data_IF_718872726939
#
_entry.id   IF_718872726939
#
_cell.length_a   1.000
_cell.length_b   1.000
_cell.length_c   1.000
_cell.angle_alpha   90.00
_cell.angle_beta   90.00
_cell.angle_gamma   90.00
#
_symmetry.space_group_name_H-M   'P 1'
#
loop_
_entity.id
_entity.type
_entity.pdbx_description
1 polymer ?
#
# COMPACT_ATOMS: atom_id res chain seq x y z
N UNK A 1 16.70 4.62 -20.90
CA UNK A 1 17.94 4.89 -20.07
C UNK A 1 17.01 4.90 -18.64
N UNK A 2 17.81 3.95 -17.65
CA UNK A 2 17.61 4.32 -16.37
C UNK A 2 18.06 4.98 -15.17
N UNK A 3 17.04 5.63 -14.47
CA UNK A 3 17.67 7.07 -13.77
C UNK A 3 19.17 5.95 -12.83
N UNK A 4 19.94 6.83 -12.90
CA UNK A 4 20.82 6.50 -12.05
C UNK A 4 20.81 7.24 -10.55
N UNK A 5 21.81 6.39 -9.39
CA UNK A 5 21.08 7.66 -8.09
C UNK A 5 21.89 8.65 -7.80
N UNK A 6 23.32 9.17 -8.90
CA UNK A 6 23.95 9.92 -8.89
C UNK A 6 23.16 11.31 -9.63
N UNK A 7 22.15 10.76 -10.33
CA UNK A 7 21.18 11.72 -11.20
C UNK A 7 20.68 12.28 -10.17
N UNK A 8 19.59 11.19 -8.84
CA UNK A 8 18.86 11.82 -7.80
C UNK A 8 19.57 12.50 -7.23
N UNK A 9 20.52 12.39 -6.80
CA UNK A 9 21.87 13.06 -5.81
C UNK A 9 22.27 14.44 -6.21
N UNK A 10 22.19 14.61 -7.88
CA UNK A 10 22.72 15.98 -8.09
C UNK A 10 21.29 16.68 -8.36
N UNK A 11 20.53 15.99 -8.37
CA UNK A 11 18.76 16.71 -8.26
C UNK A 11 18.78 17.26 -6.90
N UNK A 12 18.90 16.21 -6.03
CA UNK A 12 18.92 16.74 -4.63
C UNK A 12 20.09 18.25 -4.22
N UNK A 13 20.92 18.21 -4.68
CA UNK A 13 22.16 19.39 -4.62
C UNK A 13 21.73 20.27 -5.56
N UNK A 14 21.13 20.26 -6.18
CA UNK A 14 20.53 21.52 -7.44
C UNK A 14 19.66 22.25 -6.68
N UNK A 15 18.52 21.55 -5.56
CA UNK A 15 17.32 21.89 -5.25
C UNK A 15 18.21 23.17 -3.61
N UNK A 16 18.75 22.07 -3.08
CA UNK A 16 19.34 22.91 -1.87
C UNK A 16 20.18 24.08 -2.32
N UNK A 17 20.78 24.06 -3.30
CA UNK A 17 21.62 25.05 -3.81
C UNK A 17 20.85 26.20 -3.89
N UNK A 18 19.84 25.86 -4.78
CA UNK A 18 18.46 26.93 -5.07
C UNK A 18 17.78 27.33 -3.64
N UNK A 19 17.44 26.68 -2.80
CA UNK A 19 16.40 27.05 -1.71
C UNK A 19 17.55 27.85 -1.10
N UNK A 20 19.13 27.77 -0.91
CA UNK A 20 20.01 28.39 0.15
C UNK A 20 20.23 29.98 -0.94
N UNK A 21 19.81 30.31 -2.13
CA UNK A 21 19.34 31.51 -2.83
C UNK A 21 18.11 32.40 -2.33
N UNK A 22 17.03 31.45 -2.27
CA UNK A 22 15.52 32.11 -2.18
C UNK A 22 15.77 32.18 -1.00
N UNK A 23 15.34 31.36 -0.26
CA UNK A 23 14.66 30.92 1.30
C UNK A 23 16.01 31.95 2.82
N UNK A 24 17.30 32.12 1.58
CA UNK A 24 18.10 32.96 2.36
C UNK A 24 19.23 32.31 3.37
N UNK A 25 20.53 32.45 3.37
CA UNK A 25 21.36 32.21 4.05
C UNK A 25 21.68 31.32 5.23
N UNK A 26 20.39 31.36 5.97
CA UNK A 26 20.28 30.38 7.03
C UNK A 26 19.04 29.61 7.37
N UNK A 27 18.54 29.53 5.77
CA UNK A 27 17.55 28.18 5.79
C UNK A 27 18.34 26.92 5.88
N UNK A 28 17.80 25.98 6.92
CA UNK A 28 18.39 24.82 7.56
C UNK A 28 19.81 24.92 7.15
N UNK A 29 20.48 25.95 8.26
CA UNK A 29 22.37 26.22 7.52
C UNK A 29 22.66 24.97 8.18
N UNK A 30 22.35 24.09 9.24
CA UNK A 30 22.87 23.20 9.70
C UNK A 30 23.11 22.16 9.11
N UNK A 31 21.80 21.69 7.75
CA UNK A 31 22.09 20.95 6.89
C UNK A 31 22.58 21.16 5.52
N UNK A 32 22.60 22.53 5.66
CA UNK A 32 23.52 22.89 4.13
C UNK A 32 25.06 23.00 4.53
N UNK A 33 25.71 23.17 5.73
CA UNK A 33 26.93 23.06 6.35
C UNK A 33 27.29 21.96 6.15
N UNK A 34 26.68 20.76 6.21
CA UNK A 34 26.59 19.42 6.41
C UNK A 34 26.39 18.25 5.20
N UNK A 35 26.21 19.42 4.50
CA UNK A 35 25.18 18.66 3.01
C UNK A 35 26.14 17.59 2.20
N UNK A 36 27.42 17.50 2.13
CA UNK A 36 27.83 16.33 1.42
C UNK A 36 28.29 15.15 2.27
N UNK A 37 27.73 15.26 3.60
CA UNK A 37 27.85 13.72 4.60
C UNK A 37 26.44 14.02 4.28
N UNK A 38 24.77 14.42 4.28
CA UNK A 38 24.31 14.05 4.35
C UNK A 38 23.09 13.48 2.71
N UNK A 39 24.37 13.92 1.69
CA UNK A 39 23.83 13.44 0.63
C UNK A 39 24.88 11.87 0.83
N UNK A 40 25.88 11.76 0.87
CA UNK A 40 26.24 10.70 1.20
C UNK A 40 25.50 9.80 1.84
N UNK A 41 25.02 10.45 2.94
CA UNK A 41 24.30 8.86 4.08
C UNK A 41 23.23 8.56 2.99
N UNK A 42 22.21 9.64 2.46
CA UNK A 42 21.56 9.05 1.55
C UNK A 42 21.64 8.16 0.13
N UNK A 43 22.92 8.30 -0.44
CA UNK A 43 23.10 7.63 -0.79
C UNK A 43 23.09 5.67 -0.50
N UNK A 44 24.17 6.13 0.48
CA UNK A 44 24.74 4.81 1.58
C UNK A 44 23.12 4.02 1.86
N UNK A 45 22.25 4.98 2.20
CA UNK A 45 21.11 3.86 2.91
C UNK A 45 19.93 3.64 1.56
N UNK A 46 20.31 4.21 0.44
CA UNK A 46 19.60 3.99 -0.58
C UNK A 46 20.17 2.55 -1.42
N UNK A 47 21.29 2.78 -1.02
CA UNK A 47 22.21 1.14 -1.50
C UNK A 47 21.54 0.21 -0.68
N UNK A 48 21.88 0.41 0.64
CA UNK A 48 21.22 -0.55 1.89
C UNK A 48 20.09 -1.02 1.46
N UNK A 49 19.48 -0.42 1.34
CA UNK A 49 17.56 -0.53 1.18
C UNK A 49 17.80 -1.34 0.45
N UNK A 50 18.34 -1.30 -0.98
CA UNK A 50 18.14 -1.48 -2.49
C UNK A 50 18.79 -3.47 -2.09
N UNK A 51 20.03 -3.24 -1.54
CA UNK A 51 20.69 -4.59 -1.26
C UNK A 51 19.67 -5.48 -0.30
N UNK A 52 19.20 -4.69 0.94
CA UNK A 52 18.06 -5.50 1.87
C UNK A 52 16.89 -6.18 1.15
N UNK A 53 16.04 -5.30 0.50
CA UNK A 53 14.73 -5.76 -0.14
C UNK A 53 15.50 -6.79 -1.92
N UNK A 54 16.62 -6.82 -1.99
CA UNK A 54 16.94 -7.73 -3.24
C UNK A 54 17.15 -8.83 -2.58
N UNK A 55 17.53 -8.91 -1.90
CA UNK A 55 17.93 -10.06 -1.17
C UNK A 55 16.61 -10.87 -0.09
N UNK A 56 16.27 -10.40 0.28
CA UNK A 56 14.73 -10.66 0.80
C UNK A 56 13.98 -11.02 0.02
N UNK A 57 14.06 -10.48 -1.25
CA UNK A 57 13.04 -10.92 -2.72
C UNK A 57 13.73 -12.28 -2.64
N UNK A 58 14.96 -12.52 -3.28
CA UNK A 58 15.81 -13.15 -3.67
C UNK A 58 15.73 -14.86 -3.02
N UNK A 59 15.49 -14.76 -1.52
CA UNK A 59 15.05 -16.03 -0.63
C UNK A 59 13.81 -15.99 -0.88
N UNK A 60 12.70 -15.45 -1.04
CA UNK A 60 11.51 -15.44 -1.57
C UNK A 60 10.95 -16.27 -2.53
N UNK A 61 11.48 -15.60 -3.68
CA UNK A 61 11.01 -16.39 -4.85
C UNK A 61 11.71 -17.33 -5.70
N UNK A 62 13.19 -18.03 -5.37
CA UNK A 62 14.04 -18.81 -5.63
C UNK A 62 14.67 -18.48 -7.36
N UNK A 63 15.49 -19.26 -7.82
CA UNK A 63 16.01 -18.96 -8.42
C UNK A 63 15.38 -19.03 -10.11
N UNK A 64 14.31 -19.22 -10.36
CA UNK A 64 13.55 -19.12 -11.37
C UNK A 64 12.71 -17.64 -11.74
N UNK A 65 13.04 -16.64 -10.97
CA UNK A 65 12.72 -15.25 -10.89
C UNK A 65 13.86 -14.45 -10.48
N UNK A 66 14.96 -14.52 -10.67
CA UNK A 66 15.42 -13.24 -10.96
C UNK A 66 15.41 -12.09 -12.01
N UNK A 67 15.00 -12.50 -12.92
CA UNK A 67 14.51 -11.59 -14.32
C UNK A 67 13.24 -10.32 -14.10
N UNK A 68 12.04 -11.33 -13.17
CA UNK A 68 11.54 -10.54 -12.93
C UNK A 68 11.45 -9.28 -11.69
N UNK A 69 12.44 -9.90 -10.54
CA UNK A 69 12.87 -9.07 -9.52
C UNK A 69 13.76 -7.67 -10.43
N UNK A 70 14.81 -8.13 -11.08
CA UNK A 70 15.39 -7.24 -11.79
C UNK A 70 14.46 -6.17 -12.76
N UNK A 71 13.30 -6.43 -13.04
CA UNK A 71 12.06 -5.80 -13.67
C UNK A 71 11.69 -4.75 -12.52
N UNK A 72 11.48 -5.33 -11.62
CA UNK A 72 10.90 -4.18 -10.70
C UNK A 72 12.18 -3.43 -10.38
N UNK A 73 13.11 -4.25 -9.73
CA UNK A 73 14.14 -3.23 -9.56
C UNK A 73 15.01 -2.19 -10.01
N UNK A 74 14.56 -2.24 -11.14
CA UNK A 74 15.31 -0.89 -12.15
C UNK A 74 13.58 -0.35 -12.86
N UNK A 75 12.91 -0.23 -12.06
CA UNK A 75 11.75 0.90 -12.36
C UNK A 75 12.27 2.18 -11.98
N UNK A 76 11.47 3.07 -12.59
CA UNK A 76 12.37 4.44 -12.08
C UNK A 76 11.43 5.12 -10.90
N UNK A 77 10.44 4.64 -10.73
CA UNK A 77 9.68 4.95 -9.93
C UNK A 77 10.18 4.32 -8.53
N UNK A 78 10.12 3.16 -8.05
CA UNK A 78 10.50 2.25 -7.15
C UNK A 78 12.21 2.89 -6.95
N UNK A 79 13.14 2.86 -7.73
CA UNK A 79 14.04 3.65 -7.88
C UNK A 79 14.09 5.19 -6.86
N UNK A 80 13.18 6.23 -7.21
CA UNK A 80 12.70 7.21 -6.70
C UNK A 80 12.45 7.03 -5.40
N UNK A 81 11.12 6.24 -5.34
CA UNK A 81 10.81 5.71 -4.47
C UNK A 81 11.44 5.36 -2.69
N UNK A 82 12.50 4.59 -3.28
CA UNK A 82 13.43 4.32 -2.13
C UNK A 82 14.59 5.20 -2.14
N UNK A 83 15.38 5.77 -2.96
CA UNK A 83 16.00 7.20 -2.67
C UNK A 83 14.88 8.32 -2.02
N UNK A 84 13.50 8.79 -2.10
CA UNK A 84 12.87 9.81 -1.02
C UNK A 84 12.94 9.08 0.29
N UNK A 85 12.83 7.60 0.43
CA UNK A 85 12.94 6.32 1.76
C UNK A 85 13.99 7.17 2.31
N UNK A 86 14.90 6.79 1.98
CA UNK A 86 16.42 7.50 2.28
C UNK A 86 16.82 8.83 2.97
N UNK A 87 16.21 9.76 1.57
CA UNK A 87 16.19 10.79 2.01
C UNK A 87 15.47 11.55 3.34
N UNK A 88 14.53 10.84 3.34
CA UNK A 88 13.33 11.49 4.47
C UNK A 88 13.69 10.83 5.58
N UNK A 89 14.40 9.61 5.89
CA UNK A 89 15.15 9.48 7.50
C UNK A 89 16.59 9.82 7.28
N UNK A 90 17.29 10.65 6.86
CA UNK A 90 18.25 11.56 6.85
C UNK A 90 17.54 12.86 7.14
N UNK A 91 16.85 13.46 6.72
CA UNK A 91 16.07 14.63 6.97
C UNK A 91 15.22 14.58 8.57
N UNK A 92 14.71 13.60 8.58
CA UNK A 92 14.05 13.14 10.09
C UNK A 92 15.25 13.03 10.81
N UNK A 93 16.83 12.25 10.75
CA UNK A 93 17.67 12.04 11.72
C UNK A 93 18.46 13.30 11.67
N UNK A 94 18.40 14.12 11.50
CA UNK A 94 19.13 15.36 11.68
C UNK A 94 17.88 16.42 11.87
N UNK A 95 16.99 16.38 12.22
CA UNK A 95 15.84 17.11 12.63
C UNK A 95 15.94 18.36 11.28
N UNK A 96 15.77 17.81 9.88
CA UNK A 96 16.04 18.88 9.35
C UNK A 96 14.24 19.67 9.15
N UNK A 97 14.12 20.97 8.70
CA UNK A 97 13.27 21.54 8.44
C UNK A 97 12.26 21.32 7.64
N UNK A 98 12.79 20.30 6.41
CA UNK A 98 12.17 20.14 5.38
C UNK A 98 11.32 18.97 5.80
N UNK A 99 10.10 19.24 6.08
CA UNK A 99 8.99 18.01 6.82
C UNK A 99 8.52 17.65 5.06
N UNK A 100 8.06 16.39 5.07
CA UNK A 100 7.22 15.69 4.20
C UNK A 100 6.01 16.16 3.78
N UNK A 101 5.58 16.97 2.53
CA UNK A 101 6.10 15.96 1.66
C UNK A 101 7.50 16.59 0.11
N UNK A 102 7.72 17.20 0.81
CA UNK A 102 9.41 18.04 0.31
C UNK A 102 10.34 16.80 -0.18
N UNK A 103 10.37 15.84 0.41
CA UNK A 103 11.13 14.58 -0.63
C UNK A 103 10.54 14.26 -1.76
N UNK A 104 9.64 13.95 -2.06
CA UNK A 104 8.73 13.79 -2.98
C UNK A 104 8.35 14.54 -3.85
N UNK A 105 7.89 16.03 -3.85
CA UNK A 105 8.15 16.90 -4.40
C UNK A 105 9.52 17.37 -5.46
N UNK A 106 10.59 17.13 -4.54
CA UNK A 106 11.87 17.27 -5.12
C UNK A 106 12.34 16.32 -6.12
N UNK A 107 12.02 14.98 -5.89
CA UNK A 107 12.11 13.45 -6.89
C UNK A 107 11.07 14.07 -7.51
N UNK A 108 9.97 14.95 -8.22
CA UNK A 108 8.64 14.62 -8.61
C UNK A 108 8.08 13.03 -8.91
N UNK A 109 7.78 12.42 -7.51
CA UNK A 109 7.36 10.86 -7.49
C UNK A 109 6.28 11.41 -6.94
N UNK A 110 5.08 10.78 -7.94
CA UNK A 110 3.68 10.55 -7.22
C UNK A 110 3.64 10.03 -6.42
N UNK A 111 2.76 10.02 -4.99
CA UNK A 111 2.69 9.69 -3.47
C UNK A 111 2.28 8.55 -3.58
N UNK A 112 1.34 8.21 -4.37
CA UNK A 112 0.56 6.65 -4.83
C UNK A 112 1.63 5.59 -4.96
N UNK A 113 3.00 5.90 -5.05
CA UNK A 113 4.06 5.03 -5.70
C UNK A 113 4.81 5.15 -4.43
N UNK A 114 4.99 5.80 -3.79
CA UNK A 114 5.39 5.86 -2.47
C UNK A 114 5.11 4.63 -1.13
N UNK A 115 4.28 4.74 -0.75
CA UNK A 115 3.89 4.14 0.26
C UNK A 115 4.06 2.48 0.06
N UNK A 116 3.72 1.70 -0.61
CA UNK A 116 4.38 0.42 -0.91
C UNK A 116 5.67 0.46 -0.58
N UNK A 117 6.72 1.44 -1.13
CA UNK A 117 8.14 0.91 -0.86
C UNK A 117 8.60 1.32 1.08
N UNK A 118 7.68 2.06 1.41
CA UNK A 118 8.17 1.69 2.81
C UNK A 118 7.26 0.24 3.45
N UNK A 119 6.48 -0.34 3.03
CA UNK A 119 6.01 -1.03 3.54
C UNK A 119 7.16 -2.15 3.41
N UNK A 120 8.00 -2.13 2.33
CA UNK A 120 8.78 -3.24 1.52
C UNK A 120 10.23 -2.83 1.90
N UNK A 121 10.46 -2.05 2.48
CA UNK A 121 11.72 -1.52 3.65
C UNK A 121 11.79 -1.85 5.15
N UNK A 122 10.23 -1.51 5.89
CA UNK A 122 10.34 -1.94 7.07
C UNK A 122 10.39 -3.29 7.35
N UNK A 123 10.18 -4.37 6.25
CA UNK A 123 9.80 -5.75 6.20
C UNK A 123 11.13 -6.14 5.64
N UNK A 124 12.02 -5.69 4.77
CA UNK A 124 13.35 -5.80 4.23
C UNK A 124 14.40 -5.81 5.28
N UNK A 125 15.04 -4.46 6.40
CA UNK A 125 15.39 -4.09 7.11
C UNK A 125 14.65 -3.58 8.68
N UNK A 126 15.25 -5.42 9.37
CA UNK A 126 14.67 -5.44 10.47
C UNK A 126 15.75 -4.75 11.68
N UNK A 127 16.39 -3.77 11.25
CA UNK A 127 17.84 -2.95 11.98
C UNK A 127 17.64 -1.63 11.93
N UNK A 128 16.88 -1.00 11.42
CA UNK A 128 15.57 0.27 11.28
C UNK A 128 15.15 1.02 13.10
N UNK A 129 15.57 1.75 13.90
CA UNK A 129 15.13 1.89 15.27
C UNK A 129 13.58 2.05 15.16
N UNK A 130 12.68 2.06 16.30
CA UNK A 130 11.77 2.06 16.44
C UNK A 130 10.88 3.42 15.98
N UNK A 131 12.06 4.34 16.29
CA UNK A 131 11.56 5.78 16.33
C UNK A 131 11.53 5.85 14.52
N UNK A 132 12.56 5.61 13.51
CA UNK A 132 12.86 5.44 12.32
C UNK A 132 11.38 4.41 11.85
N UNK A 133 11.47 3.47 11.85
CA UNK A 133 9.78 2.68 11.61
C UNK A 133 8.30 3.52 12.33
N UNK A 134 8.25 3.94 13.46
CA UNK A 134 7.38 4.61 13.93
C UNK A 134 7.39 6.89 12.58
N UNK A 135 8.42 6.81 12.61
CA UNK A 135 8.12 7.95 11.46
C UNK A 135 7.88 7.56 10.00
N UNK A 136 8.25 6.36 9.28
CA UNK A 136 8.26 5.97 7.81
C UNK A 136 6.62 5.83 7.91
N UNK A 137 5.48 4.90 9.33
CA UNK A 137 4.96 4.63 9.43
C UNK A 137 3.51 5.76 9.30
N UNK A 138 4.60 7.01 10.12
CA UNK A 138 2.90 7.97 10.30
C UNK A 138 3.50 8.98 8.75
N UNK A 139 4.51 8.69 7.92
CA UNK A 139 4.57 9.51 6.59
C UNK A 139 3.52 8.31 5.54
N UNK A 140 3.74 6.94 5.73
CA UNK A 140 2.57 5.68 4.89
C UNK A 140 1.65 6.73 5.09
N UNK A 141 0.93 6.35 6.70
CA UNK A 141 -0.66 7.22 6.79
C UNK A 141 -0.99 8.81 6.28
N UNK A 142 0.00 9.25 5.99
CA UNK A 142 -0.10 10.78 5.47
C UNK A 142 -0.16 10.60 4.10
N UNK A 143 0.21 9.72 3.26
CA UNK A 143 0.12 9.23 2.04
C UNK A 143 -1.20 8.52 1.29
N UNK A 144 -1.69 7.33 2.44
CA UNK A 144 -3.01 6.97 2.40
C UNK A 144 -4.20 7.88 2.61
N UNK A 145 -3.67 8.95 3.37
CA UNK A 145 -5.02 9.55 3.86
C UNK A 145 -4.82 10.52 2.92
N UNK A 146 -4.30 11.02 2.88
CA UNK A 146 -4.18 12.57 2.01
C UNK A 146 -3.61 12.78 0.94
N UNK A 147 -2.24 12.45 0.38
CA UNK A 147 -1.03 13.06 -0.52
C UNK A 147 -1.78 11.97 -2.07
N UNK A 148 -2.27 10.94 -1.73
CA UNK A 148 -2.59 10.15 -2.89
C UNK A 148 -3.95 10.39 -3.35
N UNK A 149 -4.71 11.79 -2.66
CA UNK A 149 -6.02 11.73 -2.68
C UNK A 149 -5.94 13.13 -3.73
N UNK A 150 -4.62 14.03 -3.80
CA UNK A 150 -4.55 15.31 -4.74
C UNK A 150 -5.15 15.51 -6.03
N UNK A 151 -5.80 16.15 -6.68
CA UNK A 151 -6.15 16.37 -7.74
C UNK A 151 -5.39 15.73 -8.91
N UNK A 152 -4.11 15.91 -8.82
CA UNK A 152 -3.07 15.72 -9.67
C UNK A 152 -2.58 14.41 -9.99
N UNK A 153 -3.16 13.93 -8.50
CA UNK A 153 -2.68 12.07 -8.32
C UNK A 153 -3.00 11.25 -9.46
N UNK A 154 -2.34 10.36 -9.71
CA UNK A 154 -2.29 9.12 -11.04
C UNK A 154 -3.34 8.17 -10.43
N UNK A 155 -3.82 8.13 -9.36
CA UNK A 155 -5.11 7.50 -8.82
C UNK A 155 -6.61 7.59 -9.38
N UNK A 156 -6.47 8.73 -9.80
CA UNK A 156 -7.82 9.18 -10.97
C UNK A 156 -7.58 8.64 -12.24
N UNK A 157 -6.35 8.53 -12.76
CA UNK A 157 -7.09 8.12 -14.65
C UNK A 157 -6.71 6.55 -13.71
N UNK A 158 -6.21 6.18 -13.12
CA UNK A 158 -6.07 4.65 -12.95
C UNK A 158 -7.78 4.03 -12.32
N UNK A 159 -8.26 4.93 -11.60
CA UNK A 159 -9.61 4.54 -11.44
C UNK A 159 -10.41 4.57 -12.60
N UNK A 160 -10.43 5.26 -13.24
CA UNK A 160 -11.33 5.96 -14.63
C UNK A 160 -10.98 4.58 -15.77
N UNK A 161 -9.69 4.02 -15.78
CA UNK A 161 -9.77 2.92 -16.81
C UNK A 161 -10.03 1.55 -16.53
N UNK A 162 -10.55 1.75 -14.90
CA UNK A 162 -11.12 0.42 -14.77
C UNK A 162 -12.50 -0.02 -14.89
N UNK A 163 -13.31 -0.97 -15.26
CA UNK A 163 -14.88 -1.03 -15.63
C UNK A 163 -15.75 -1.47 -14.41
N UNK A 164 -14.70 -1.85 -13.05
CA UNK A 164 -15.88 -1.51 -11.93
C UNK A 164 -15.38 -0.34 -11.16
N UNK A 165 -14.62 0.85 -11.65
CA UNK A 165 -14.31 1.89 -10.83
C UNK A 165 -13.89 1.92 -9.63
N UNK A 166 -14.60 2.52 -8.80
CA UNK A 166 -14.02 2.44 -7.15
C UNK A 166 -13.99 0.90 -6.46
N UNK A 167 -13.12 0.17 -6.10
CA UNK A 167 -13.30 -0.98 -5.27
C UNK A 167 -14.06 -0.78 -3.92
N UNK A 168 -15.62 -1.72 -3.78
CA UNK A 168 -16.14 -1.67 -2.74
C UNK A 168 -15.66 -2.05 -1.23
N UNK A 169 -15.89 -1.45 -0.10
CA UNK A 169 -15.17 -2.26 0.82
C UNK A 169 -14.80 -3.58 1.06
N UNK A 170 -15.95 -4.37 0.59
CA UNK A 170 -16.13 -6.13 0.67
C UNK A 170 -15.37 -6.19 -0.47
N UNK A 171 -14.79 -5.91 -1.41
CA UNK A 171 -14.03 -6.55 -2.46
C UNK A 171 -12.44 -6.09 -1.73
N UNK A 172 -12.17 -5.25 -0.99
CA UNK A 172 -11.17 -5.43 -0.38
C UNK A 172 -10.94 -6.15 1.25
N UNK A 173 -11.54 -6.62 1.25
CA UNK A 173 -11.61 -7.37 2.77
C UNK A 173 -10.79 -8.42 2.24
N UNK A 174 -10.19 -8.87 3.24
CA UNK A 174 -9.50 -10.34 3.31
C UNK A 174 -10.48 -11.42 2.75
N UNK A 175 -11.59 -11.64 3.65
CA UNK A 175 -13.22 -12.37 3.50
C UNK A 175 -12.73 -13.01 2.02
N UNK A 176 -12.75 -12.12 1.49
CA UNK A 176 -12.86 -12.67 -0.42
C UNK A 176 -11.88 -13.22 -1.32
N UNK A 177 -10.61 -13.59 0.01
CA UNK A 177 -9.46 -14.31 -0.71
C UNK A 177 -10.05 -15.76 0.01
N UNK A 178 -10.59 -16.00 1.14
CA UNK A 178 -11.13 -16.96 2.31
C UNK A 178 -12.16 -18.18 1.63
N UNK A 179 -12.39 -18.26 0.27
CA UNK A 179 -12.90 -19.08 -0.64
C UNK A 179 -12.91 -20.49 -0.40
N UNK A 180 -11.84 -20.53 0.17
CA UNK A 180 -10.80 -22.24 -0.41
C UNK A 180 -10.49 -22.37 1.45
N UNK A 181 -11.05 -21.80 2.56
CA UNK A 181 -10.47 -22.11 3.58
C UNK A 181 -12.33 -22.57 4.47
N UNK A 182 -12.77 -23.67 5.03
CA UNK A 182 -13.70 -24.33 6.15
C UNK A 182 -14.32 -22.86 6.68
N UNK A 183 -15.86 -23.69 6.38
CA UNK A 183 -16.79 -23.49 7.23
C UNK A 183 -16.44 -23.50 8.65
N UNK A 184 -17.07 -21.43 8.74
CA UNK A 184 -17.08 -21.51 10.12
C UNK A 184 -18.56 -20.92 10.02
N UNK A 185 -19.45 -20.83 10.95
CA UNK A 185 -20.77 -19.84 11.30
C UNK A 185 -20.26 -18.71 11.95
N UNK A 186 -20.84 -17.42 11.37
CA UNK A 186 -20.68 -16.32 11.77
C UNK A 186 -20.95 -16.01 12.95
N UNK A 187 -20.85 -14.97 13.78
CA UNK A 187 -21.34 -14.66 15.04
C UNK A 187 -22.27 -14.48 15.96
N UNK A 188 -23.24 -13.85 14.53
CA UNK A 188 -24.67 -14.19 15.15
C UNK A 188 -25.60 -15.50 15.05
N UNK A 189 -24.39 -16.40 14.89
CA UNK A 189 -25.03 -18.06 15.26
C UNK A 189 -24.85 -18.47 16.40
N UNK A 190 -24.19 -17.69 17.50
CA UNK A 190 -23.54 -17.91 18.80
C UNK A 190 -24.70 -17.72 19.95
N UNK A 191 -25.54 -16.49 19.51
CA UNK A 191 -26.65 -15.96 20.57
C UNK A 191 -28.53 -16.84 20.29
N UNK A 192 -28.75 -17.23 19.65
CA UNK A 192 -29.88 -18.18 19.14
C UNK A 192 -30.09 -19.66 19.43
N UNK A 193 -29.64 -20.33 20.45
CA UNK A 193 -29.64 -21.62 20.83
C UNK A 193 -29.90 -22.09 22.11
N UNK A 194 -30.72 -21.00 22.83
CA UNK A 194 -31.09 -21.94 24.41
C UNK A 194 -32.25 -23.43 23.70
N UNK A 195 -31.98 -24.37 24.64
CA UNK A 195 -32.78 -25.64 24.10
C UNK A 195 -33.85 -25.68 25.50
N UNK A 196 -35.17 -25.13 24.94
CA UNK A 196 -36.43 -26.38 25.33
C UNK A 196 -37.16 -26.63 24.74
N UNK A 197 -37.39 -27.83 25.05
CA UNK A 197 -38.54 -29.07 24.59
C UNK A 197 -39.18 -29.20 25.92
N UNK A 198 -40.22 -29.04 25.63
CA UNK A 198 -41.48 -29.65 25.16
C UNK A 198 -42.46 -29.50 25.03
N UNK A 199 -43.93 -29.46 24.36
CA UNK A 199 -45.31 -30.14 25.16
C UNK A 199 -46.05 -30.13 23.47
N UNK A 200 -46.52 -31.40 22.84
CA UNK A 200 -47.62 -31.51 22.62
C UNK A 200 -48.81 -30.61 21.23
N UNK A 201 -48.63 -31.08 20.01
CA UNK A 201 -50.25 -31.66 19.55
C UNK A 201 -50.48 -32.06 18.53
N UNK A 202 -50.50 -33.32 17.98
CA UNK A 202 -50.90 -33.81 16.45
C UNK A 202 -51.92 -33.31 16.66
N UNK A 203 -52.35 -32.60 15.10
CA UNK A 203 -53.41 -33.64 14.44
C UNK A 203 -53.61 -32.71 12.60
N UNK A 204 -53.79 -34.29 12.00
CA UNK A 204 -53.65 -34.17 10.04
C UNK A 204 -54.93 -33.62 9.96
N UNK A 205 -54.65 -32.88 8.43
CA UNK A 205 -55.91 -33.09 7.60
C UNK A 205 -55.75 -32.71 6.29
N UNK A 206 -55.90 -33.78 5.14
CA UNK A 206 -55.59 -33.78 3.77
C UNK A 206 -56.26 -33.58 2.65
N UNK A 207 -56.09 -33.00 1.81
CA UNK A 207 -56.90 -33.16 0.68
C UNK A 207 -56.17 -32.69 -0.51
N UNK A 208 -56.09 -33.82 -1.91
CA UNK A 208 -55.50 -33.73 -2.78
C UNK A 208 -55.38 -32.50 -3.87
N UNK A 209 -54.43 -32.90 -4.98
CA UNK A 209 -54.15 -32.95 -6.13
C UNK A 209 -54.30 -31.00 -7.21
N UNK A 210 -53.18 -30.85 -7.37
CA UNK A 210 -53.85 -30.33 -9.06
C UNK A 210 -52.21 -30.74 -9.60
N UNK A 211 -51.92 -30.69 -11.28
CA UNK A 211 -51.00 -31.22 -11.81
C UNK A 211 -49.56 -29.52 -12.91
N UNK A 212 -48.70 -30.32 -13.07
CA UNK A 212 -48.02 -29.60 -13.51
C UNK A 212 -48.10 -28.41 -14.39
N UNK A 213 -47.10 -27.07 -13.84
CA UNK A 213 -46.35 -26.91 -15.01
C UNK A 213 -45.43 -25.45 -14.89
N UNK A 214 -44.13 -25.70 -14.67
CA UNK A 214 -42.97 -25.18 -14.47
C UNK A 214 -42.23 -24.14 -15.36
N UNK A 215 -42.40 -22.95 -15.16
CA UNK A 215 -41.67 -21.97 -16.01
C UNK A 215 -41.53 -20.81 -14.87
N UNK A 216 -40.17 -21.15 -13.62
CA UNK A 216 -39.75 -19.81 -12.84
C UNK A 216 -38.69 -19.54 -13.95
N UNK A 217 -38.92 -17.94 -13.85
CA UNK A 217 -37.58 -17.33 -14.30
C UNK A 217 -36.22 -17.52 -13.79
N UNK A 218 -35.35 -18.19 -14.97
CA UNK A 218 -34.00 -18.46 -14.43
C UNK A 218 -33.20 -17.44 -14.23
N UNK A 219 -33.08 -16.65 -12.94
CA UNK A 219 -31.96 -15.37 -12.86
C UNK A 219 -30.78 -16.36 -13.14
N UNK A 220 -29.94 -15.85 -13.99
CA UNK A 220 -28.53 -16.07 -14.35
C UNK A 220 -27.88 -15.63 -13.04
N UNK A 221 -27.28 -16.36 -12.27
CA UNK A 221 -26.42 -16.12 -11.72
C UNK A 221 -24.95 -15.22 -12.35
N UNK A 222 -24.52 -14.64 -12.29
CA UNK A 222 -22.67 -14.00 -12.60
C UNK A 222 -21.79 -15.40 -12.18
N UNK A 223 -21.45 -16.09 -12.88
CA UNK A 223 -20.37 -16.81 -12.79
C UNK A 223 -19.30 -16.26 -12.43
N UNK A 224 -18.90 -17.35 -11.24
CA UNK A 224 -17.66 -16.60 -10.81
C UNK A 224 -16.57 -17.79 -11.79
N UNK A 225 -15.63 -17.16 -11.93
CA UNK A 225 -14.54 -17.05 -12.71
C UNK A 225 -13.62 -16.32 -13.11
N UNK A 226 -12.62 -15.26 -12.44
CA UNK A 226 -11.61 -14.88 -12.86
C UNK A 226 -10.58 -14.13 -11.70
N UNK A 227 -9.55 -14.77 -11.02
CA UNK A 227 -8.90 -14.00 -10.52
C UNK A 227 -8.26 -12.79 -10.89
N UNK A 228 -8.90 -12.04 -10.95
CA UNK A 228 -8.40 -10.42 -11.54
C UNK A 228 -7.23 -10.13 -10.51
N UNK A 229 -5.60 -10.16 -11.29
CA UNK A 229 -4.84 -9.88 -10.68
C UNK A 229 -4.79 -8.56 -10.13
N UNK A 230 -4.65 -8.78 -8.85
CA UNK A 230 -4.29 -7.99 -7.50
C UNK A 230 -3.95 -6.94 -8.22
N UNK A 231 -4.50 -5.82 -8.17
CA UNK A 231 -4.87 -4.69 -9.16
C UNK A 231 -3.37 -3.70 -8.37
N UNK A 232 -2.71 -2.58 -8.82
CA UNK A 232 -2.41 -1.84 -8.13
C UNK A 232 -2.75 -1.05 -7.21
N UNK A 233 -4.07 -0.35 -7.65
CA UNK A 233 -5.23 -0.02 -7.18
C UNK A 233 -6.17 -0.84 -6.17
N UNK A 234 -6.32 -2.37 -6.37
CA UNK A 234 -6.98 -3.14 -5.16
C UNK A 234 -6.23 -2.91 -3.84
N UNK A 235 -5.04 -3.11 -3.77
CA UNK A 235 -3.72 -2.97 -2.91
C UNK A 235 -3.85 -1.90 -2.11
N UNK A 236 -3.88 -0.38 -2.95
CA UNK A 236 -4.17 0.47 -2.11
C UNK A 236 -5.10 0.54 -1.70
N UNK A 237 -6.43 0.47 -2.14
CA UNK A 237 -7.79 0.78 -1.47
C UNK A 237 -7.71 -0.40 -0.42
N UNK A 238 -7.40 -2.00 -0.61
CA UNK A 238 -7.26 -2.57 0.94
C UNK A 238 -5.89 -2.17 2.09
N UNK A 239 -5.20 -1.56 1.69
CA UNK A 239 -4.22 -0.54 2.12
C UNK A 239 -4.90 0.44 2.99
N UNK A 240 -5.58 1.27 2.45
CA UNK A 240 -6.28 2.72 2.94
C UNK A 240 -8.06 1.89 3.46
N UNK A 241 -7.94 1.30 3.61
CA UNK A 241 -9.56 0.62 4.46
C UNK A 241 -8.55 -0.15 5.63
N UNK A 242 -7.84 -0.53 5.92
CA UNK A 242 -6.75 -1.48 7.07
C UNK A 242 -6.81 -0.31 7.78
N UNK A 243 -6.24 1.24 7.21
CA UNK A 243 -5.88 2.24 8.10
C UNK A 243 -6.98 2.65 8.67
N UNK A 244 -7.90 2.88 7.91
CA UNK A 244 -9.38 3.76 8.47
C UNK A 244 -10.14 2.62 9.68
N UNK A 245 -9.78 1.48 9.25
CA UNK A 245 -10.30 0.54 10.40
C UNK A 245 -9.46 0.43 11.67
N UNK A 246 -8.25 0.63 11.06
CA UNK A 246 -7.36 0.45 12.93
C UNK A 246 -7.24 1.94 13.61
N UNK A 247 -7.70 2.95 12.91
CA UNK A 247 -7.85 4.39 13.39
C UNK A 247 -8.96 5.24 13.90
N UNK A 248 -10.24 4.55 13.38
CA UNK A 248 -11.16 4.60 13.79
C UNK A 248 -12.15 3.58 14.82
N UNK A 249 -11.43 2.67 14.89
CA UNK A 249 -12.39 1.12 15.68
C UNK A 249 -11.70 0.63 16.50
#
# INVERSE_FOLDING_TARGET
MFISVSQLSERLEEVVENEGQSEGANYDASFREMFAVRKSNTECLFFRFLHKIALSEKDRLGNGSIAKLSAVLLRNDFLKALYVCALQLVLFTYESIREFPWSLEIMRLPSIHFYKVIELIIRADSSLSREMVKHLNKVEERVLEEFAWSLDSPLWPSLQRRVDGVPSSQAVSLETVEGYSMRQPSLSQRYTLSPMKPLAAKRRLEFDDDDSSCVAAKRRAPDAENPTPTSATLLFFRKARLFTFEVYF
#
